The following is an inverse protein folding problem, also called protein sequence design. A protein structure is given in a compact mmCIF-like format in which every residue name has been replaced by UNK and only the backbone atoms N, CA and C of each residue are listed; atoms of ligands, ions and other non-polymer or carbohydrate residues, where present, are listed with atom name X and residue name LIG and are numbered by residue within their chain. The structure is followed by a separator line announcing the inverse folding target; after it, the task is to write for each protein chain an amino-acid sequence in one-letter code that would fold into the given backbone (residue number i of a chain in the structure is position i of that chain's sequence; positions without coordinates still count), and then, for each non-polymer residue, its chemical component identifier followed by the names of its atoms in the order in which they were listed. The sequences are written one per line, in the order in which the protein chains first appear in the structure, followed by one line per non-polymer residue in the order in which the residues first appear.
data_IF_235631392217
#
_entry.id   IF_235631392217
#
_cell.length_a   1.000
_cell.length_b   1.000
_cell.length_c   1.000
_cell.angle_alpha   90.00
_cell.angle_beta   90.00
_cell.angle_gamma   90.00
#
_symmetry.space_group_name_H-M   'P 1'
#
loop_
_entity.id
_entity.type
_entity.pdbx_description
1 polymer ?
#
# COMPACT_ATOMS: atom_id res chain seq x y z
N UNK A 1 -23.43 -17.56 27.78
CA UNK A 1 -22.32 -17.36 28.13
C UNK A 1 -21.12 -18.30 27.78
N UNK A 2 -21.15 -19.73 28.40
CA UNK A 2 -19.95 -20.62 27.82
C UNK A 2 -20.20 -20.64 26.47
N UNK A 3 -20.95 -20.56 25.88
CA UNK A 3 -20.82 -20.55 24.08
C UNK A 3 -20.29 -19.40 23.53
N UNK A 4 -20.12 -18.23 24.28
CA UNK A 4 -19.36 -16.77 24.47
C UNK A 4 -18.24 -17.03 24.50
N UNK A 5 -17.90 -17.99 25.25
CA UNK A 5 -16.15 -17.91 26.42
C UNK A 5 -15.92 -19.05 25.26
N UNK A 6 -16.37 -19.87 24.47
CA UNK A 6 -16.09 -20.83 23.78
C UNK A 6 -15.27 -20.12 22.26
N UNK A 7 -15.98 -19.48 22.27
CA UNK A 7 -16.44 -18.51 20.85
C UNK A 7 -14.71 -17.51 20.77
N UNK A 8 -14.53 -16.61 22.14
CA UNK A 8 -13.32 -15.89 22.41
C UNK A 8 -12.35 -16.83 22.50
N UNK A 9 -12.02 -17.83 22.86
CA UNK A 9 -11.08 -18.80 22.60
C UNK A 9 -10.50 -18.60 21.54
N UNK A 10 -12.12 -19.47 20.63
CA UNK A 10 -11.27 -19.83 18.92
C UNK A 10 -10.84 -19.09 18.09
N UNK A 11 -11.32 -17.17 18.76
CA UNK A 11 -10.97 -16.13 18.04
C UNK A 11 -9.13 -16.02 18.35
N UNK A 12 -9.12 -16.36 19.75
CA UNK A 12 -7.68 -16.24 20.09
C UNK A 12 -6.62 -17.22 19.30
N UNK A 13 -7.06 -18.12 19.57
CA UNK A 13 -6.15 -19.18 18.76
C UNK A 13 -5.94 -18.99 17.12
N UNK A 14 -7.30 -18.41 16.57
CA UNK A 14 -7.45 -17.91 15.27
C UNK A 14 -6.38 -16.88 15.21
N UNK A 15 -6.51 -15.71 15.66
CA UNK A 15 -5.46 -14.65 15.81
C UNK A 15 -3.89 -14.92 16.33
N UNK A 16 -3.43 -15.80 17.27
CA UNK A 16 -2.28 -16.24 17.31
C UNK A 16 -1.72 -16.35 16.40
N UNK A 17 -2.28 -17.73 15.57
CA UNK A 17 -2.13 -18.16 14.35
C UNK A 17 -1.48 -17.80 13.16
N UNK A 18 -2.63 -16.47 12.73
CA UNK A 18 -2.66 -15.82 11.94
C UNK A 18 -1.49 -14.56 12.25
N UNK A 19 -0.94 -14.30 13.57
CA UNK A 19 0.33 -13.86 13.73
C UNK A 19 1.37 -13.82 13.31
N UNK A 20 1.29 -15.44 13.33
CA UNK A 20 2.88 -16.08 13.07
C UNK A 20 2.70 -16.47 11.74
N UNK A 21 1.58 -16.54 11.09
CA UNK A 21 1.75 -16.65 9.63
C UNK A 21 2.12 -14.79 8.87
N UNK A 22 1.82 -14.15 9.71
CA UNK A 22 1.81 -12.96 9.22
C UNK A 22 3.36 -12.46 8.92
N UNK A 23 3.83 -12.88 10.18
CA UNK A 23 5.42 -12.79 10.89
C UNK A 23 6.06 -13.02 9.51
N UNK A 24 5.84 -14.96 9.02
CA UNK A 24 6.25 -15.38 8.61
C UNK A 24 6.32 -14.74 6.94
N UNK A 25 5.42 -14.40 6.40
CA UNK A 25 5.11 -12.97 5.71
C UNK A 25 5.76 -11.72 5.59
N UNK A 26 5.88 -10.84 6.61
CA UNK A 26 6.87 -10.21 6.65
C UNK A 26 8.32 -10.32 7.36
N UNK A 27 8.69 -11.61 7.48
CA UNK A 27 9.86 -11.41 7.10
C UNK A 27 10.85 -11.86 5.68
N UNK A 28 9.73 -12.39 4.66
CA UNK A 28 10.38 -12.44 3.42
C UNK A 28 10.10 -11.02 2.38
N UNK A 29 8.74 -10.16 3.18
CA UNK A 29 8.81 -8.80 2.39
C UNK A 29 10.04 -7.87 2.83
N UNK A 30 10.48 -8.33 4.06
CA UNK A 30 11.51 -7.41 4.41
C UNK A 30 12.88 -7.44 3.54
N UNK A 31 13.20 -9.19 3.41
CA UNK A 31 14.15 -9.33 2.65
C UNK A 31 14.16 -8.97 0.93
N UNK A 32 12.83 -9.45 0.30
CA UNK A 32 12.66 -8.33 -0.83
C UNK A 32 12.81 -7.23 -1.01
N UNK A 33 12.38 -5.94 0.16
CA UNK A 33 12.31 -4.83 0.02
C UNK A 33 13.68 -3.98 -0.39
N UNK A 34 14.38 -4.76 0.54
CA UNK A 34 15.86 -3.83 0.39
C UNK A 34 16.41 -3.68 -1.00
N UNK A 35 16.53 -4.62 -2.05
CA UNK A 35 16.76 -4.60 -2.92
C UNK A 35 16.04 -3.90 -3.73
N UNK A 36 14.68 -4.28 -3.52
CA UNK A 36 13.39 -2.83 -4.22
C UNK A 36 13.78 -1.40 -4.22
N UNK A 37 14.58 -1.38 -3.06
CA UNK A 37 14.40 0.03 -2.70
C UNK A 37 15.63 0.96 -3.63
N UNK A 38 16.58 -0.04 -4.10
CA UNK A 38 17.64 0.60 -4.78
C UNK A 38 16.94 1.28 -6.17
N UNK A 39 16.13 -0.04 -7.07
CA UNK A 39 15.81 0.49 -7.45
C UNK A 39 14.85 1.88 -8.03
N UNK A 40 13.99 1.90 -6.85
CA UNK A 40 12.92 2.82 -6.74
C UNK A 40 13.70 4.17 -6.50
N UNK A 41 15.26 3.89 -5.91
CA UNK A 41 15.65 5.22 -5.64
C UNK A 41 16.75 5.85 -6.96
N UNK A 42 17.33 5.19 -7.88
CA UNK A 42 17.88 5.12 -8.95
C UNK A 42 16.43 6.09 -10.05
N UNK A 43 15.58 5.54 -9.96
CA UNK A 43 14.69 6.12 -10.62
C UNK A 43 14.37 6.96 -10.68
N UNK A 44 14.27 7.53 -9.07
CA UNK A 44 13.97 8.94 -8.84
C UNK A 44 15.54 10.28 -8.91
N UNK A 45 16.20 9.39 -9.01
CA UNK A 45 17.45 10.36 -8.58
C UNK A 45 17.69 11.20 -10.09
N UNK A 46 17.20 10.39 -10.99
CA UNK A 46 16.96 11.12 -12.39
C UNK A 46 16.09 12.24 -11.98
N UNK A 47 14.59 12.28 -11.65
CA UNK A 47 14.23 13.82 -11.75
C UNK A 47 14.00 14.10 -10.66
N UNK A 48 15.15 14.43 -9.67
CA UNK A 48 15.56 14.81 -8.78
C UNK A 48 16.87 15.62 -9.19
N UNK A 49 17.90 15.19 -9.98
CA UNK A 49 18.91 15.48 -10.83
C UNK A 49 18.60 16.55 -11.98
N UNK A 50 17.44 16.06 -12.99
CA UNK A 50 16.96 17.25 -13.42
C UNK A 50 16.49 17.96 -13.37
N UNK A 51 15.79 17.97 -12.28
CA UNK A 51 15.07 19.23 -11.37
C UNK A 51 13.37 18.98 -12.52
N UNK A 52 13.06 17.65 -12.87
CA UNK A 52 11.85 17.63 -13.41
C UNK A 52 10.78 18.48 -12.62
N UNK A 53 10.13 19.49 -12.70
CA UNK A 53 9.12 20.08 -11.97
C UNK A 53 7.50 20.17 -13.19
N UNK A 54 6.51 19.93 -12.57
CA UNK A 54 5.25 19.59 -13.23
C UNK A 54 5.03 21.42 -13.93
N UNK A 55 5.12 21.34 -15.35
CA UNK A 55 5.06 22.91 -15.49
C UNK A 55 3.25 23.29 -14.93
N UNK A 56 3.28 24.95 -14.59
CA UNK A 56 2.26 25.02 -13.65
C UNK A 56 0.57 25.02 -14.47
N UNK A 57 0.77 24.90 -15.93
CA UNK A 57 -0.46 24.90 -16.85
C UNK A 57 -0.81 23.70 -17.16
N UNK A 58 -0.42 22.72 -16.67
CA UNK A 58 -0.89 21.08 -16.81
C UNK A 58 -2.21 20.83 -16.24
N UNK A 59 -3.12 20.59 -17.16
CA UNK A 59 -4.85 20.40 -16.53
C UNK A 59 -4.83 18.70 -16.10
N UNK A 60 -4.28 18.11 -16.41
CA UNK A 60 -4.53 16.72 -16.04
C UNK A 60 -3.90 15.46 -14.96
N UNK A 61 -4.33 14.92 -14.06
CA UNK A 61 -3.61 14.76 -13.04
C UNK A 61 -3.94 13.64 -12.73
N UNK A 62 -3.06 12.39 -13.00
CA UNK A 62 -3.28 10.48 -12.43
C UNK A 62 -2.51 10.49 -10.89
N UNK A 63 -3.99 10.05 -10.18
CA UNK A 63 -3.52 9.49 -8.59
C UNK A 63 -3.42 8.10 -8.92
N UNK A 64 -2.05 7.51 -8.53
CA UNK A 64 -2.31 5.79 -8.36
C UNK A 64 -1.92 5.31 -7.32
N UNK A 65 -3.38 4.65 -6.32
CA UNK A 65 -3.16 4.04 -5.60
C UNK A 65 -3.19 2.71 -5.14
N UNK A 66 -2.20 2.32 -4.20
CA UNK A 66 -0.89 0.95 -4.16
C UNK A 66 -1.68 0.38 -2.72
N UNK A 67 -2.77 -0.41 -2.61
CA UNK A 67 -3.01 -1.43 -1.87
C UNK A 67 -3.03 -2.90 -2.08
N UNK A 68 -3.76 -3.66 -1.02
CA UNK A 68 -3.97 -5.31 -1.50
C UNK A 68 -5.73 -5.41 -1.22
N UNK A 69 -5.75 -6.67 -2.28
CA UNK A 69 -7.52 -6.93 -1.16
C UNK A 69 -7.70 -7.32 0.05
N UNK A 70 -6.76 -8.03 0.62
CA UNK A 70 -6.90 -8.62 1.47
C UNK A 70 -6.93 -7.65 3.25
N UNK A 71 -8.02 -7.64 3.98
CA UNK A 71 -8.26 -6.84 4.94
C UNK A 71 -7.25 -7.13 6.63
N UNK A 72 -7.67 -7.02 7.42
CA UNK A 72 -7.11 -7.17 9.09
C UNK A 72 -5.56 -6.35 9.10
N UNK A 73 -5.29 -5.55 8.37
CA UNK A 73 -4.07 -5.09 8.18
C UNK A 73 -4.17 -3.44 8.94
N UNK A 74 -5.10 -3.11 10.40
CA UNK A 74 -5.34 -1.79 10.80
C UNK A 74 -5.92 -0.88 9.48
N UNK A 75 -5.14 0.04 9.70
CA UNK A 75 -5.56 1.00 9.19
C UNK A 75 -4.55 1.32 7.98
N UNK A 76 -3.97 0.92 7.03
CA UNK A 76 -3.48 0.87 6.13
C UNK A 76 -4.09 0.70 4.47
N UNK A 77 -5.29 0.86 4.34
CA UNK A 77 -6.10 1.45 3.38
C UNK A 77 -6.88 2.29 3.61
N UNK A 78 -7.16 3.01 4.50
CA UNK A 78 -7.75 4.09 5.15
C UNK A 78 -6.71 5.17 4.86
N UNK A 79 -5.45 4.93 5.73
CA UNK A 79 -4.65 6.14 5.12
C UNK A 79 -4.33 6.20 4.34
N UNK A 80 -4.27 5.65 2.95
CA UNK A 80 -4.32 5.73 1.76
C UNK A 80 -5.40 6.24 1.00
N UNK A 81 -6.60 5.66 1.22
CA UNK A 81 -8.10 6.84 0.77
C UNK A 81 -8.38 7.95 1.24
N UNK A 82 -7.64 8.25 2.40
CA UNK A 82 -8.07 9.49 3.23
C UNK A 82 -7.04 10.21 2.07
N UNK A 83 -5.78 10.16 1.95
CA UNK A 83 -4.82 11.02 1.35
C UNK A 83 -5.35 10.92 -0.20
N UNK A 84 -5.61 9.65 -1.11
CA UNK A 84 -6.50 10.08 -2.31
C UNK A 84 -6.98 11.20 -2.22
N UNK A 85 -8.65 10.77 -1.10
CA UNK A 85 -9.06 12.06 -1.45
C UNK A 85 -9.31 13.32 -0.87
N UNK A 86 -8.37 13.83 -0.13
CA UNK A 86 -7.81 15.08 0.02
C UNK A 86 -7.49 15.63 -1.40
N UNK A 87 -6.07 14.54 -1.42
CA UNK A 87 -5.63 14.88 -2.81
C UNK A 87 -6.63 15.32 -4.17
N UNK A 88 -7.32 14.68 -4.60
CA UNK A 88 -8.65 14.66 -5.46
C UNK A 88 -9.15 16.09 -5.12
N UNK A 89 -9.62 16.74 -3.93
CA UNK A 89 -10.36 17.67 -3.54
C UNK A 89 -9.53 18.69 -3.58
N UNK A 90 -8.42 18.52 -3.48
CA UNK A 90 -7.41 19.84 -3.56
C UNK A 90 -6.85 20.23 -5.31
N UNK A 91 -6.89 19.45 -6.21
CA UNK A 91 -6.90 19.23 -7.16
C UNK A 91 -7.73 19.78 -8.20
N UNK A 92 -8.71 19.06 -7.84
CA UNK A 92 -10.57 19.57 -8.18
C UNK A 92 -10.43 20.65 -8.23
N UNK A 93 -10.42 21.40 -6.96
CA UNK A 93 -10.60 22.87 -6.20
C UNK A 93 -9.61 23.51 -7.08
N UNK A 94 -8.75 23.75 -7.67
CA UNK A 94 -7.78 23.91 -8.54
C UNK A 94 -7.85 24.02 -10.18
N UNK A 95 -8.86 23.61 -10.56
CA UNK A 95 -9.26 23.11 -11.34
C UNK A 95 -9.00 22.31 -12.49
N UNK A 96 -8.58 20.97 -12.00
CA UNK A 96 -7.22 19.97 -12.41
C UNK A 96 -8.27 18.94 -13.17
N UNK A 97 -8.63 18.33 -14.14
CA UNK A 97 -8.99 17.64 -14.28
C UNK A 97 -8.33 15.90 -13.62
N UNK A 98 -9.02 14.98 -12.95
CA UNK A 98 -7.90 14.07 -12.12
C UNK A 98 -8.65 12.95 -12.46
N UNK A 99 -8.01 11.51 -12.64
CA UNK A 99 -8.45 10.62 -12.67
C UNK A 99 -7.39 9.42 -11.80
N UNK A 100 -7.97 8.58 -11.37
CA UNK A 100 -7.43 7.79 -10.39
C UNK A 100 -7.75 5.92 -10.74
N UNK A 101 -6.62 5.54 -10.81
CA UNK A 101 -6.24 4.69 -10.49
C UNK A 101 -6.29 3.40 -9.18
N UNK A 102 -6.84 2.56 -9.03
CA UNK A 102 -6.71 1.38 -8.22
C UNK A 102 -6.12 0.38 -8.21
N UNK A 103 -4.88 0.37 -7.15
CA UNK A 103 -4.33 -0.98 -7.84
C UNK A 103 -4.60 -1.77 -6.23
N UNK A 104 -5.61 -2.80 -6.07
CA UNK A 104 -6.03 -3.50 -5.16
C UNK A 104 -7.87 -3.29 -4.97
N UNK A 105 -8.26 -4.19 -4.56
CA UNK A 105 -9.93 -3.88 -4.52
C UNK A 105 -10.68 -3.19 -3.25
N UNK A 106 -9.77 -2.88 -2.03
CA UNK A 106 -9.61 -2.49 -1.09
C UNK A 106 -9.99 -0.93 -1.55
N UNK A 107 -8.99 -0.28 -2.21
CA UNK A 107 -9.20 0.76 -2.16
C UNK A 107 -10.67 1.83 -3.36
N UNK A 108 -10.66 0.50 -3.99
CA UNK A 108 -11.88 0.65 -4.96
C UNK A 108 -13.24 0.63 -4.11
N UNK A 109 -13.30 0.04 -3.43
CA UNK A 109 -14.38 -0.06 -2.38
C UNK A 109 -14.47 0.82 -1.25
N UNK A 110 -13.40 1.67 -0.41
CA UNK A 110 -13.80 2.66 -0.13
C UNK A 110 -13.78 3.95 -0.97
N UNK A 111 -13.32 4.24 -1.88
CA UNK A 111 -14.05 5.11 -3.05
C UNK A 111 -15.25 4.93 -4.01
N UNK A 112 -15.60 4.29 -4.02
CA UNK A 112 -16.36 4.13 -5.29
C UNK A 112 -17.96 4.86 -4.65
N UNK A 113 -18.44 5.27 -3.06
CA UNK A 113 -19.59 5.39 -3.18
C UNK A 113 -19.38 7.01 -3.35
N UNK A 114 -17.81 8.00 -3.11
CA UNK A 114 -17.79 8.68 -2.97
C UNK A 114 -17.20 9.70 -4.35
N UNK A 115 -16.07 8.86 -4.88
CA UNK A 115 -15.33 9.14 -5.94
C UNK A 115 -15.50 8.56 -6.72
N UNK A 116 -16.25 7.34 -7.40
CA UNK A 116 -16.53 6.20 -8.07
C UNK A 116 -16.43 6.65 -9.91
N UNK A 117 -16.63 8.21 -10.15
CA UNK A 117 -16.74 8.57 -10.97
C UNK A 117 -15.37 9.00 -11.78
N UNK A 118 -14.23 9.32 -10.83
CA UNK A 118 -12.58 9.57 -11.36
C UNK A 118 -11.77 7.92 -11.44
N UNK A 119 -12.37 6.96 -11.35
CA UNK A 119 -11.65 5.96 -11.47
C UNK A 119 -11.47 5.84 -13.15
N UNK A 120 -10.20 5.53 -13.68
CA UNK A 120 -10.22 5.24 -15.11
C UNK A 120 -9.68 3.50 -15.40
N UNK A 121 -9.12 3.00 -14.11
CA UNK A 121 -8.61 1.73 -14.05
C UNK A 121 -8.67 1.07 -12.49
N UNK A 122 -9.23 -0.42 -12.68
CA UNK A 122 -9.07 -1.29 -11.28
C UNK A 122 -8.39 -2.48 -11.39
N UNK A 123 -7.19 -2.83 -10.61
CA UNK A 123 -6.38 -3.76 -10.57
C UNK A 123 -6.92 -4.66 -9.66
N UNK A 124 -7.24 -5.64 -9.50
CA UNK A 124 -7.60 -7.13 -8.52
C UNK A 124 -6.47 -7.88 -7.88
N UNK A 125 -6.65 -8.87 -7.02
CA UNK A 125 -5.99 -9.78 -7.32
C UNK A 125 -4.72 -9.73 -6.93
N UNK A 126 -4.38 -8.32 -5.80
CA UNK A 126 -3.02 -7.53 -5.59
C UNK A 126 -3.22 -8.47 -4.35
N UNK A 127 -1.79 -8.98 -3.51
CA UNK A 127 -1.49 -9.48 -1.99
C UNK A 127 -1.92 -10.89 -1.38
N UNK A 128 -1.98 -11.19 -2.94
CA UNK A 128 -2.20 -12.38 -2.50
C UNK A 128 -1.04 -13.70 -2.20
N UNK A 129 -0.33 -13.09 -3.44
CA UNK A 129 1.14 -13.49 -3.83
C UNK A 129 2.19 -12.30 -3.57
N UNK A 130 3.25 -13.06 -3.13
CA UNK A 130 4.32 -11.32 -3.23
C UNK A 130 4.36 -10.90 -4.78
N UNK A 131 4.23 -9.42 -4.20
CA UNK A 131 4.38 -8.61 -5.46
C UNK A 131 5.85 -8.87 -6.35
N UNK A 132 5.47 -9.48 -7.81
CA UNK A 132 6.35 -9.38 -8.97
C UNK A 132 6.51 -8.19 -9.71
N UNK A 133 7.97 -8.09 -10.63
CA UNK A 133 8.53 -7.34 -11.61
C UNK A 133 7.01 -7.25 -12.77
N UNK A 134 6.84 -8.89 -12.85
CA UNK A 134 5.64 -8.38 -13.81
C UNK A 134 4.31 -8.38 -13.48
N UNK A 135 4.06 -8.12 -12.59
CA UNK A 135 2.93 -7.59 -12.09
C UNK A 135 2.65 -6.27 -11.83
N UNK A 136 3.64 -5.58 -11.78
CA UNK A 136 3.72 -4.20 -12.09
C UNK A 136 3.90 -3.62 -13.28
N UNK A 137 5.11 -4.07 -13.99
CA UNK A 137 4.95 -4.04 -15.64
C UNK A 137 3.20 -4.25 -16.60
N UNK A 138 2.20 -5.57 -15.61
CA UNK A 138 1.30 -5.49 -16.52
C UNK A 138 0.28 -4.13 -15.84
N UNK A 139 0.18 -3.77 -14.68
CA UNK A 139 -0.14 -2.69 -14.17
C UNK A 139 0.28 -1.32 -15.36
N UNK A 140 1.04 -0.53 -15.24
CA UNK A 140 1.95 -0.20 -16.18
C UNK A 140 1.69 -0.05 -17.68
N UNK A 141 1.70 -1.27 -18.53
CA UNK A 141 1.13 -1.64 -19.78
C UNK A 141 -1.08 -1.11 -19.80
N UNK A 142 -1.63 -1.49 -19.34
CA UNK A 142 -2.74 -1.21 -18.90
C UNK A 142 -3.30 0.13 -19.01
N UNK A 143 -2.02 0.67 -18.08
CA UNK A 143 -2.40 2.36 -17.59
C UNK A 143 -2.02 2.85 -18.96
N UNK A 144 -1.12 2.46 -19.75
CA UNK A 144 -0.41 2.85 -21.16
C UNK A 144 -1.48 2.64 -21.81
N UNK A 145 -2.08 1.85 -22.10
CA UNK A 145 -3.33 1.24 -23.32
C UNK A 145 -4.30 2.15 -22.86
N UNK A 146 -4.64 2.65 -22.01
CA UNK A 146 -5.67 3.03 -21.46
C UNK A 146 -6.16 4.28 -22.55
N UNK A 147 -5.12 4.76 -22.89
CA UNK A 147 -5.12 5.88 -24.20
C UNK A 147 -5.76 7.23 -23.32
N UNK A 148 -5.37 7.14 -21.86
CA UNK A 148 -5.07 8.38 -21.40
C UNK A 148 -3.95 9.24 -21.08
N UNK A 149 -3.93 10.27 -21.36
CA UNK A 149 -2.70 11.32 -21.75
C UNK A 149 -2.89 11.83 -20.17
N UNK A 150 -2.39 11.60 -19.28
CA UNK A 150 -1.66 12.27 -17.99
C UNK A 150 -0.63 13.07 -18.55
N UNK A 151 -0.40 14.40 -17.54
CA UNK A 151 0.64 15.36 -17.58
C UNK A 151 1.34 15.31 -16.20
N UNK A 152 0.58 15.06 -15.22
CA UNK A 152 1.60 15.44 -13.64
C UNK A 152 0.43 13.35 -13.49
N UNK A 153 1.41 13.27 -12.23
CA UNK A 153 0.77 12.22 -11.43
C UNK A 153 1.70 11.88 -10.00
N UNK A 154 0.69 10.91 -9.54
CA UNK A 154 1.18 10.77 -8.09
C UNK A 154 0.80 9.41 -7.89
N UNK A 155 2.18 8.66 -7.44
CA UNK A 155 1.68 7.41 -6.82
C UNK A 155 1.82 7.29 -5.03
N UNK A 156 0.51 7.06 -4.55
CA UNK A 156 0.17 7.15 -2.91
C UNK A 156 0.55 5.53 -2.69
N UNK A 157 1.42 4.91 -1.51
CA UNK A 157 1.41 4.25 -1.24
C UNK A 157 2.22 4.23 0.58
N UNK A 158 2.20 3.04 0.85
CA UNK A 158 2.70 3.36 2.59
C UNK A 158 4.10 2.74 2.41
N UNK A 159 4.81 3.82 2.88
CA UNK A 159 6.48 3.51 3.02
C UNK A 159 6.37 2.93 4.74
N UNK A 160 7.39 1.49 4.26
CA UNK A 160 7.76 0.82 5.68
C UNK A 160 8.48 1.65 6.87
N UNK A 161 8.26 2.04 7.66
CA UNK A 161 10.02 2.67 8.68
C UNK A 161 10.36 1.34 9.64
N UNK A 162 9.35 1.12 10.31
CA UNK A 162 9.43 -0.14 10.89
C UNK A 162 8.39 -1.10 11.45
N UNK A 163 8.39 -2.19 12.28
CA UNK A 163 7.42 -2.91 12.52
C UNK A 163 6.52 -2.78 13.11
N UNK A 164 6.23 -1.16 13.59
CA UNK A 164 5.12 -0.66 14.15
C UNK A 164 4.65 1.09 13.42
N UNK A 165 5.42 1.08 12.75
CA UNK A 165 5.44 2.41 11.98
C UNK A 165 5.62 2.15 10.36
N UNK A 166 5.00 3.11 9.46
CA UNK A 166 4.70 3.38 8.63
C UNK A 166 4.44 4.46 8.10
N UNK A 167 4.59 5.41 6.97
CA UNK A 167 3.96 6.87 6.42
C UNK A 167 3.57 6.17 5.06
N UNK A 168 2.38 6.87 5.02
CA UNK A 168 2.03 7.37 3.58
C UNK A 168 2.64 8.61 3.03
N UNK A 169 3.34 8.27 1.96
CA UNK A 169 4.31 8.89 1.03
C UNK A 169 3.98 8.77 -0.23
N UNK A 170 4.26 9.90 -0.92
CA UNK A 170 3.88 10.28 -1.98
C UNK A 170 4.94 10.24 -3.19
N UNK A 171 4.61 9.51 -4.50
CA UNK A 171 5.91 9.41 -5.31
C UNK A 171 5.73 10.37 -6.61
N UNK A 172 5.66 11.17 -7.36
CA UNK A 172 5.60 12.00 -8.76
C UNK A 172 6.07 11.21 -9.79
N UNK A 173 5.09 11.05 -10.88
CA UNK A 173 5.40 10.14 -12.37
C UNK A 173 4.80 11.60 -13.28
N UNK A 174 6.02 11.51 -14.08
CA UNK A 174 5.63 12.75 -15.02
C UNK A 174 5.37 11.97 -16.42
N UNK A 175 4.47 12.59 -17.51
CA UNK A 175 4.36 12.05 -19.02
C UNK A 175 5.63 12.36 -19.46
N UNK A 176 5.61 11.67 -20.66
CA UNK A 176 6.90 11.85 -21.37
C UNK A 176 7.33 13.43 -21.95
N UNK A 177 6.20 14.01 -22.49
CA UNK A 177 5.78 15.39 -22.52
C UNK A 177 6.43 16.05 -21.95
N UNK A 178 6.80 16.03 -20.42
CA UNK A 178 6.79 16.80 -19.68
C UNK A 178 8.54 16.91 -19.16
N UNK A 179 8.79 15.33 -19.42
CA UNK A 179 10.31 15.04 -19.17
C UNK A 179 11.13 15.35 -20.88
N UNK A 180 10.10 15.47 -22.04
CA UNK A 180 11.30 15.44 -22.62
C UNK A 180 11.56 17.38 -22.75
N UNK A 181 10.68 17.95 -22.39
CA UNK A 181 10.39 19.65 -22.16
C UNK A 181 11.41 19.92 -21.14
N UNK A 182 11.69 19.28 -20.59
CA UNK A 182 13.06 19.73 -19.79
C UNK A 182 14.26 20.08 -20.26
N UNK A 183 14.41 21.13 -19.16
CA UNK A 183 16.31 22.07 -19.96
C UNK A 183 17.49 21.32 -19.87
N UNK A 184 17.04 20.69 -18.32
CA UNK A 184 18.00 19.85 -17.57
C UNK A 184 18.49 18.75 -18.43
N UNK A 185 17.68 18.03 -19.52
CA UNK A 185 17.63 17.12 -20.11
C UNK A 185 18.74 17.31 -21.13
N UNK A 186 19.19 18.83 -21.74
CA UNK A 186 19.73 18.82 -22.98
C UNK A 186 21.21 18.70 -22.87
N UNK A 187 21.98 18.42 -21.34
CA UNK A 187 23.32 17.94 -20.79
C UNK A 187 23.42 16.36 -21.37
N UNK A 188 22.74 15.58 -21.62
CA UNK A 188 22.42 13.91 -21.81
C UNK A 188 22.43 14.31 -23.33
N UNK A 189 24.16 13.25 -24.27
CA UNK A 189 24.25 14.02 -25.56
C UNK A 189 23.51 12.06 -25.86
N UNK A 190 22.89 12.21 -27.19
CA UNK A 190 22.67 11.03 -27.96
C UNK A 190 20.93 10.66 -27.34
N UNK A 191 20.34 10.96 -26.89
CA UNK A 191 19.19 10.42 -26.30
C UNK A 191 17.82 10.96 -27.84
N UNK A 192 17.92 9.85 -28.25
CA UNK A 192 17.04 9.33 -29.33
C UNK A 192 15.54 9.04 -28.27
N UNK A 193 14.46 10.07 -29.22
CA UNK A 193 13.00 10.26 -28.72
C UNK A 193 12.69 8.51 -28.17
N UNK A 194 13.16 7.96 -28.98
CA UNK A 194 12.50 6.25 -28.39
C UNK A 194 13.00 5.66 -27.48
N UNK A 195 14.37 6.19 -27.13
CA UNK A 195 15.55 5.54 -26.37
C UNK A 195 14.65 6.55 -25.26
N UNK A 196 13.85 7.52 -25.03
CA UNK A 196 13.35 8.18 -23.59
C UNK A 196 11.72 7.90 -23.52
N UNK A 197 11.30 7.24 -24.66
CA UNK A 197 9.83 7.15 -24.28
C UNK A 197 10.11 5.83 -23.84
N UNK A 198 10.83 4.71 -23.98
CA UNK A 198 11.49 3.13 -23.87
C UNK A 198 11.47 3.55 -21.87
N UNK A 199 12.71 4.47 -21.52
CA UNK A 199 13.18 4.78 -20.43
C UNK A 199 12.18 5.31 -19.30
N UNK A 200 10.88 6.27 -19.78
CA UNK A 200 9.48 6.90 -19.31
C UNK A 200 9.14 5.42 -18.51
N UNK A 201 9.02 4.56 -19.71
CA UNK A 201 7.62 3.46 -19.39
C UNK A 201 8.50 2.40 -18.56
N UNK A 202 9.65 1.87 -18.71
CA UNK A 202 10.10 1.49 -17.54
C UNK A 202 10.67 2.14 -16.25
N UNK A 203 10.82 3.11 -16.06
CA UNK A 203 10.50 4.34 -15.10
C UNK A 203 9.36 3.61 -14.54
N UNK A 204 8.11 3.86 -14.82
CA UNK A 204 7.04 4.11 -14.27
C UNK A 204 6.83 2.35 -13.81
N UNK A 205 7.02 1.36 -13.92
CA UNK A 205 7.05 0.30 -14.02
C UNK A 205 7.74 -0.05 -12.84
N UNK A 206 9.05 0.19 -12.60
CA UNK A 206 10.09 0.65 -11.29
C UNK A 206 9.74 0.82 -10.18
N UNK A 207 8.48 2.62 -10.46
CA UNK A 207 8.03 3.26 -9.70
C UNK A 207 7.12 2.23 -9.06
N UNK A 208 6.24 1.94 -10.14
CA UNK A 208 5.06 1.00 -9.33
C UNK A 208 5.43 0.03 -8.69
N UNK A 209 6.90 -0.86 -9.16
CA UNK A 209 7.42 -2.19 -8.08
C UNK A 209 7.87 -1.59 -6.46
N UNK A 210 8.48 -0.75 -6.88
CA UNK A 210 9.08 -0.28 -5.65
C UNK A 210 7.88 0.19 -4.43
N UNK A 211 6.35 0.78 -4.90
CA UNK A 211 5.65 1.21 -4.26
C UNK A 211 4.79 0.06 -3.57
N UNK A 212 4.66 -0.91 -4.62
CA UNK A 212 3.90 -2.48 -4.32
C UNK A 212 5.00 -2.95 -3.37
N UNK A 213 6.31 -3.22 -3.37
CA UNK A 213 7.32 -3.60 -2.12
C UNK A 213 6.77 -3.00 -0.95
N UNK A 214 6.91 -2.01 -0.94
CA UNK A 214 7.07 -0.94 0.59
C UNK A 214 5.40 -1.18 0.90
N UNK A 215 4.43 -0.89 0.03
CA UNK A 215 2.35 -1.42 0.69
C UNK A 215 2.74 -3.05 1.02
N UNK A 216 3.40 -3.58 0.77
CA UNK A 216 3.38 -4.90 0.92
C UNK A 216 3.76 -5.54 1.94
N UNK A 217 4.87 -4.73 2.57
CA UNK A 217 5.61 -5.02 3.54
C UNK A 217 4.99 -4.52 4.86
N UNK A 218 4.84 -3.28 4.59
CA UNK A 218 3.71 -2.22 5.81
C UNK A 218 2.74 -3.08 6.02
N UNK A 219 1.79 -3.81 5.11
CA UNK A 219 0.57 -4.21 4.98
C UNK A 219 1.04 -5.64 6.33
N UNK A 220 1.95 -6.40 5.69
CA UNK A 220 1.99 -7.58 6.94
C UNK A 220 2.38 -7.03 8.30
N UNK A 221 3.71 -6.16 8.30
CA UNK A 221 3.91 -5.55 9.87
C UNK A 221 2.72 -5.09 10.34
N UNK A 222 1.55 -4.38 9.67
CA UNK A 222 0.53 -3.86 9.97
C UNK A 222 -0.75 -5.13 11.09
N UNK A 223 -0.66 -6.19 9.62
CA UNK A 223 -1.26 -6.86 10.06
C UNK A 223 -1.11 -7.93 11.34
N UNK A 224 0.50 -8.08 11.43
CA UNK A 224 0.77 -8.77 12.30
C UNK A 224 0.53 -8.30 13.65
N UNK A 225 0.82 -7.08 13.84
CA UNK A 225 0.42 -5.86 15.44
C UNK A 225 -0.97 -5.80 15.60
N UNK A 226 -1.73 -5.56 14.29
CA UNK A 226 -3.44 -6.08 14.45
C UNK A 226 -3.97 -7.18 14.96
N UNK A 227 -3.28 -8.40 14.73
CA UNK A 227 -3.26 -9.76 15.49
C UNK A 227 -2.92 -9.91 16.84
N UNK A 228 -1.85 -9.20 17.25
CA UNK A 228 -1.25 -9.28 18.35
C UNK A 228 -2.48 -8.00 19.32
N UNK A 229 -2.60 -7.75 18.97
CA UNK A 229 -3.77 -7.06 19.32
C UNK A 229 -5.03 -7.40 19.91
N UNK A 230 -5.29 -8.08 18.82
CA UNK A 230 -6.97 -9.00 18.96
C UNK A 230 -6.74 -10.01 19.65
N UNK A 231 -5.60 -10.37 20.15
CA UNK A 231 -5.21 -11.83 20.63
C UNK A 231 -4.95 -11.32 21.86
N UNK A 232 -4.53 -10.39 22.30
CA UNK A 232 -4.29 -9.44 23.43
C UNK A 232 -5.80 -8.95 24.24
N UNK A 233 -6.29 -8.12 23.68
CA UNK A 233 -7.77 -8.42 24.08
C UNK A 233 -8.54 -9.11 23.65
N UNK A 234 -8.42 -10.46 22.98
CA UNK A 234 -9.47 -11.49 23.50
C UNK A 234 -9.07 -12.08 24.99
N UNK A 235 -7.74 -12.07 25.59
CA UNK A 235 -7.75 -12.23 26.49
C UNK A 235 -7.71 -11.36 27.99
N UNK A 236 -8.82 -10.59 27.76
CA UNK A 236 -8.96 -9.46 28.54
C UNK A 236 -9.96 -10.17 29.18
N UNK A 237 -10.21 -10.06 30.57
CA UNK A 237 -11.82 -10.54 31.65
C UNK A 237 -12.23 -9.13 30.66
N UNK A 238 -14.09 -10.03 30.48
CA UNK A 238 -14.89 -9.17 29.79
C UNK A 238 -15.66 -8.45 31.01
N UNK A 239 -15.74 -6.74 30.40
CA UNK A 239 -16.83 -6.21 31.33
C UNK A 239 -18.54 -6.87 31.80
N UNK A 240 -18.64 -7.02 32.90
CA UNK A 240 -20.05 -7.38 33.09
C UNK A 240 -20.40 -8.82 33.55
N UNK A 241 -19.15 -9.61 33.50
CA UNK A 241 -19.34 -11.05 33.93
C UNK A 241 -18.20 -10.70 35.28
N UNK A 242 -18.98 -11.58 35.90
CA UNK A 242 -18.68 -11.59 37.39
C UNK A 242 -17.52 -12.70 37.34
N UNK A 243 -16.61 -12.34 38.33
CA UNK A 243 -15.22 -12.78 38.69
C UNK A 243 -15.69 -14.31 39.25
N UNK A 244 -16.88 -14.71 39.21
CA UNK A 244 -17.14 -15.96 39.65
C UNK A 244 -17.21 -17.28 38.46
N UNK A 245 -17.68 -16.79 37.57
CA UNK A 245 -17.68 -17.68 35.90
C UNK A 245 -16.09 -17.78 35.70
N UNK A 246 -15.14 -17.13 35.63
CA UNK A 246 -13.63 -16.79 35.48
C UNK A 246 -13.56 -17.86 36.07
N UNK A 247 -13.48 -18.10 37.71
CA UNK A 247 -12.80 -18.55 38.78
C UNK A 247 -13.06 -20.09 38.84
N UNK A 248 -14.46 -20.47 38.16
CA UNK A 248 -14.71 -22.02 38.02
C UNK A 248 -13.84 -22.52 36.86
N UNK A 249 -13.30 -21.65 36.03
CA UNK A 249 -12.57 -22.70 34.70
C UNK A 249 -11.13 -22.27 34.95
N UNK A 250 -10.59 -21.14 35.48
CA UNK A 250 -8.93 -20.69 35.62
C UNK A 250 -8.48 -22.09 36.66
N UNK A 251 -8.81 -23.03 37.44
CA UNK A 251 -8.60 -23.75 38.35
C UNK A 251 -8.02 -25.27 36.97
N UNK A 252 -8.39 -25.30 36.03
CA UNK A 252 -7.88 -26.44 34.80
C UNK A 252 -7.14 -25.92 33.97
N UNK A 253 -7.00 -24.42 33.67
CA UNK A 253 -5.82 -24.12 32.22
C UNK A 253 -4.97 -23.06 32.82
N UNK A 254 -4.73 -22.41 34.22
CA UNK A 254 -3.41 -21.82 34.80
C UNK A 254 -2.04 -22.38 34.02
N UNK A 255 -1.58 -23.65 34.22
CA UNK A 255 -0.47 -23.96 33.25
C UNK A 255 -0.11 -23.56 32.15
N UNK A 256 -1.33 -23.58 31.26
CA UNK A 256 -0.64 -23.06 29.89
C UNK A 256 -0.47 -21.76 29.81
N UNK A 257 -0.75 -21.04 30.26
CA UNK A 257 -0.61 -19.61 29.60
C UNK A 257 0.58 -19.73 29.99
N UNK A 258 1.45 -20.18 31.53
CA UNK A 258 2.58 -19.53 32.00
C UNK A 258 3.62 -20.52 31.46
N UNK A 259 3.37 -21.49 30.49
CA UNK A 259 4.51 -22.63 30.13
C UNK A 259 4.62 -22.65 28.43
N UNK A 260 4.52 -21.06 28.23
CA UNK A 260 4.62 -20.70 27.00
C UNK A 260 5.56 -19.84 26.64
N UNK A 261 5.65 -18.78 27.90
CA UNK A 261 6.44 -17.41 27.62
C UNK A 261 7.55 -17.69 28.46
N UNK A 262 7.91 -19.35 28.76
CA UNK A 262 9.36 -19.28 28.62
C UNK A 262 9.81 -19.87 27.37
#
# INVERSE_FOLDING_TARGET
VTRRLKSIKNIQKITKSMKMVSAAKYARAERELKPARVYGTGALSLYEKAEIKAPEDKKKHLIIGVSSDRGLCGAIHTSIAKTMKNEITNLSNAGKEVMVVGVGDKIRGLLQRTHGNYFLLTFKEVGRRPPSFGDASVIALELLNSGYEFDEGSVIYNRFRSVISYKTDEKPIFSFETVAGSESLSIYDDIDADVLRNYQEFTLANILYYSLKESTTSEQSARMTAMDNASKNACKPLPGFSRTAVVQQESADLPLCNSLLQ
#
